data_IF_774098104051
#
_entry.id   IF_774098104051
#
_cell.length_a   1.000
_cell.length_b   1.000
_cell.length_c   1.000
_cell.angle_alpha   90.00
_cell.angle_beta   90.00
_cell.angle_gamma   90.00
#
_symmetry.space_group_name_H-M   'P 1'
#
loop_
_entity.id
_entity.type
_entity.pdbx_description
1 polymer ?
#
# COMPACT_ATOMS: atom_id res chain seq x y z
N UNK A 1 6.46 -11.82 15.95
CA UNK A 1 5.57 -13.01 15.09
C UNK A 1 5.54 -12.36 13.73
N UNK A 2 5.59 -12.87 12.59
CA UNK A 2 6.10 -12.24 11.89
C UNK A 2 4.47 -11.58 10.93
N UNK A 3 4.07 -10.44 10.77
CA UNK A 3 2.89 -10.26 9.90
C UNK A 3 2.66 -11.08 9.26
N UNK A 4 1.10 -11.33 8.87
CA UNK A 4 0.92 -12.21 7.64
C UNK A 4 0.25 -11.52 6.70
N UNK A 5 -0.59 -10.54 7.20
CA UNK A 5 -1.08 -10.06 5.91
C UNK A 5 -0.89 -8.38 5.62
N UNK A 6 -0.31 -8.33 4.88
CA UNK A 6 0.44 -6.68 4.98
C UNK A 6 -0.14 -5.75 3.21
N UNK A 7 -0.79 -4.51 4.13
CA UNK A 7 -0.96 -3.50 2.79
C UNK A 7 0.38 -2.71 2.57
N UNK A 8 0.30 -3.10 0.94
CA UNK A 8 1.29 -2.53 0.73
C UNK A 8 1.14 -1.22 0.34
N UNK A 9 1.31 0.40 0.97
CA UNK A 9 1.35 1.49 0.36
C UNK A 9 1.63 1.81 -1.24
N UNK A 10 0.90 3.04 -1.73
CA UNK A 10 1.50 2.75 -3.50
C UNK A 10 2.85 3.06 -3.63
N UNK A 11 3.94 3.49 -3.04
CA UNK A 11 4.99 3.25 -3.13
C UNK A 11 5.25 2.14 -3.08
N UNK A 12 5.73 1.40 -2.26
CA UNK A 12 5.79 0.10 -1.72
C UNK A 12 5.41 -0.71 -2.85
N UNK A 13 3.97 -0.87 -3.34
CA UNK A 13 3.53 -1.53 -4.37
C UNK A 13 4.53 -1.12 -6.01
N UNK A 14 4.89 -0.40 -6.01
CA UNK A 14 5.38 0.33 -7.09
C UNK A 14 6.98 0.24 -7.11
N UNK A 15 7.17 -0.07 -5.81
CA UNK A 15 8.42 -0.90 -6.14
C UNK A 15 9.09 -1.81 -5.98
N UNK A 16 7.99 -2.84 -5.47
CA UNK A 16 7.42 -4.21 -5.49
C UNK A 16 7.65 -4.85 -6.70
N UNK A 17 6.69 -3.84 -7.75
CA UNK A 17 6.49 -4.74 -8.70
C UNK A 17 7.33 -3.99 -9.90
N UNK A 18 8.47 -2.99 -9.48
CA UNK A 18 8.79 -2.30 -11.15
C UNK A 18 10.45 -2.01 -10.49
N UNK A 19 10.72 -1.84 -9.17
CA UNK A 19 12.20 -1.80 -8.69
C UNK A 19 12.38 -2.16 -7.52
N UNK A 20 12.52 -3.56 -7.33
CA UNK A 20 12.19 -4.21 -5.89
C UNK A 20 13.65 -4.04 -5.15
N UNK A 21 14.58 -3.80 -5.78
CA UNK A 21 16.70 -3.54 -5.40
C UNK A 21 15.80 -2.47 -4.44
N UNK A 22 14.88 -1.07 -4.65
CA UNK A 22 14.65 -0.25 -3.40
C UNK A 22 14.31 0.07 -2.46
N UNK A 23 13.17 -1.71 -2.05
CA UNK A 23 13.21 -2.20 -0.70
C UNK A 23 14.57 -2.85 -0.17
N UNK A 24 14.04 -2.63 1.45
CA UNK A 24 15.76 -3.63 1.83
C UNK A 24 15.50 -4.98 1.63
N UNK A 25 16.47 -5.32 1.77
CA UNK A 25 16.82 -7.47 1.48
C UNK A 25 15.91 -8.03 2.51
N UNK A 26 15.93 -7.57 3.69
CA UNK A 26 15.32 -8.43 4.56
C UNK A 26 13.35 -8.53 4.78
N UNK A 27 13.31 -7.21 4.30
CA UNK A 27 11.79 -6.60 3.44
C UNK A 27 11.38 -7.60 2.62
N UNK A 28 11.70 -7.36 1.82
CA UNK A 28 12.18 -8.50 0.36
C UNK A 28 11.44 -9.59 0.55
N UNK A 29 12.76 -10.46 1.91
CA UNK A 29 12.60 -11.82 1.67
C UNK A 29 11.08 -11.79 2.40
N UNK A 30 10.73 -10.99 3.97
CA UNK A 30 9.82 -11.01 4.12
C UNK A 30 8.10 -10.98 3.52
N UNK A 31 8.49 -10.11 2.36
CA UNK A 31 7.42 -10.05 1.28
C UNK A 31 6.96 -10.88 0.36
N UNK A 32 8.20 -11.74 -0.19
CA UNK A 32 8.08 -12.82 -0.73
C UNK A 32 8.16 -14.11 0.47
N UNK A 33 7.83 -14.09 1.48
CA UNK A 33 7.80 -15.33 2.01
C UNK A 33 6.02 -15.97 1.80
N UNK A 34 5.94 -17.24 1.66
CA UNK A 34 4.57 -18.01 1.64
C UNK A 34 3.28 -17.55 2.08
N UNK A 35 4.01 -17.09 3.77
CA UNK A 35 2.85 -17.01 4.89
C UNK A 35 2.38 -15.70 4.78
N UNK A 36 3.28 -15.16 3.97
CA UNK A 36 2.97 -13.37 3.98
C UNK A 36 2.03 -13.10 3.01
N UNK A 37 0.68 -12.80 3.10
CA UNK A 37 -0.55 -12.09 2.56
C UNK A 37 -0.23 -10.67 2.24
N UNK A 38 0.13 -10.22 1.05
CA UNK A 38 0.25 -9.39 0.07
C UNK A 38 -1.09 -8.41 -0.31
N UNK A 39 -1.80 -7.38 0.39
CA UNK A 39 -3.27 -6.49 0.31
C UNK A 39 -2.82 -4.96 -0.67
N UNK A 40 -3.47 -5.03 -1.48
CA UNK A 40 -3.56 -4.05 -2.70
C UNK A 40 -5.29 -3.61 -2.69
N UNK A 41 -5.02 -1.73 -1.85
CA UNK A 41 -6.16 -1.18 -1.76
C UNK A 41 -6.79 -0.76 -3.14
N UNK A 42 -7.74 -0.56 -3.68
CA UNK A 42 -8.05 0.51 -5.14
C UNK A 42 -7.92 2.03 -4.72
N UNK A 43 -7.58 2.30 -3.37
CA UNK A 43 -7.10 3.63 -3.06
C UNK A 43 -5.78 3.90 -3.91
N UNK A 44 -5.05 3.04 -3.69
CA UNK A 44 -3.65 2.95 -4.96
C UNK A 44 -3.80 2.83 -6.23
N UNK A 45 -4.77 2.15 -6.68
CA UNK A 45 -5.02 2.34 -8.46
C UNK A 45 -5.86 3.88 -8.35
N UNK A 46 -6.46 4.27 -7.31
CA UNK A 46 -7.19 5.74 -7.83
C UNK A 46 -5.73 6.70 -7.86
N UNK A 47 -4.74 6.40 -6.83
CA UNK A 47 -3.14 7.23 -7.24
C UNK A 47 -2.66 7.56 -7.99
N UNK A 48 -2.49 6.37 -8.56
CA UNK A 48 -1.72 5.68 -9.67
C UNK A 48 -2.23 6.43 -10.80
N UNK A 49 -3.58 6.40 -10.62
CA UNK A 49 -4.25 7.01 -11.82
C UNK A 49 -3.97 7.99 -12.16
N UNK A 50 -4.50 9.20 -10.88
CA UNK A 50 -4.20 10.42 -10.79
C UNK A 50 -2.56 11.04 -11.30
N UNK A 51 -1.70 10.20 -10.66
CA UNK A 51 -0.14 10.61 -10.70
C UNK A 51 0.06 10.34 -12.37
N UNK A 52 -0.59 9.43 -13.00
CA UNK A 52 -0.09 8.87 -14.24
C UNK A 52 -0.87 10.10 -15.16
N UNK A 53 -2.09 10.84 -14.78
CA UNK A 53 -2.25 11.57 -15.63
C UNK A 53 -2.07 12.95 -15.41
N UNK A 54 -1.51 13.38 -14.40
CA UNK A 54 -0.73 14.26 -14.14
C UNK A 54 0.78 14.46 -14.70
N UNK A 55 1.39 13.52 -15.16
CA UNK A 55 2.43 13.81 -15.40
C UNK A 55 3.61 13.13 -14.62
N UNK A 56 3.56 12.60 -13.35
CA UNK A 56 4.09 12.44 -12.21
C UNK A 56 4.34 11.22 -12.02
N UNK A 57 4.13 9.83 -13.08
CA UNK A 57 4.60 8.75 -13.09
C UNK A 57 4.80 8.11 -14.76
N UNK A 58 5.89 7.70 -14.36
CA UNK A 58 5.97 7.09 -15.53
C UNK A 58 6.25 5.84 -15.32
N UNK A 59 5.54 5.13 -16.71
CA UNK A 59 4.95 3.89 -17.12
C UNK A 59 3.56 3.44 -16.09
N UNK A 60 3.37 4.47 -15.77
CA UNK A 60 1.59 4.36 -15.42
C UNK A 60 0.75 3.75 -16.02
N UNK A 61 0.22 4.01 -17.29
CA UNK A 61 -0.24 3.59 -17.93
C UNK A 61 -0.48 1.96 -18.18
N UNK A 62 1.15 1.26 -18.65
CA UNK A 62 0.98 -0.08 -18.20
C UNK A 62 0.45 -0.22 -17.25
N UNK A 63 1.28 -0.28 -15.99
CA UNK A 63 0.38 -0.49 -14.61
C UNK A 63 -1.43 -0.74 -14.83
N UNK A 64 -1.37 0.39 -15.25
CA UNK A 64 -3.22 0.58 -15.16
C UNK A 64 -3.82 -0.25 -15.91
N UNK A 65 -3.27 -0.60 -17.02
CA UNK A 65 -3.62 -1.25 -18.03
C UNK A 65 -3.51 -2.49 -17.71
N UNK A 66 -2.57 -3.25 -16.87
CA UNK A 66 -2.24 -4.42 -16.45
C UNK A 66 -2.81 -4.48 -14.76
N UNK A 67 -3.68 -4.01 -14.15
CA UNK A 67 -3.82 -3.91 -12.47
C UNK A 67 -3.80 -5.13 -12.15
N UNK A 68 -4.87 -5.86 -12.71
CA UNK A 68 -5.80 -7.33 -12.05
C UNK A 68 -4.13 -7.93 -12.41
N UNK A 69 -3.60 -8.36 -13.82
CA UNK A 69 -2.48 -9.09 -13.97
C UNK A 69 -1.60 -9.13 -12.94
N UNK A 70 -1.09 -7.42 -12.58
CA UNK A 70 0.02 -7.55 -12.06
C UNK A 70 -0.69 -8.01 -10.48
N UNK A 71 -1.38 -7.46 -10.04
CA UNK A 71 -2.05 -8.03 -8.31
C UNK A 71 -1.76 -9.44 -8.47
N UNK A 72 -1.78 -10.26 -9.64
CA UNK A 72 -1.98 -12.02 -9.89
C UNK A 72 -1.09 -12.10 -9.25
N UNK A 73 -0.11 -11.60 -10.22
CA UNK A 73 1.49 -12.03 -10.83
C UNK A 73 2.30 -11.65 -9.13
N UNK A 74 1.97 -10.21 -8.37
CA UNK A 74 2.53 -10.82 -6.16
C UNK A 74 1.48 -11.87 -5.69
N UNK A 75 0.74 -12.33 -5.95
CA UNK A 75 -0.56 -13.10 -4.80
C UNK A 75 -0.95 -11.89 -4.31
N UNK A 76 -0.61 -10.47 -4.96
CA UNK A 76 -1.88 -9.69 -3.87
C UNK A 76 -3.04 -9.79 -4.17
N UNK A 77 -4.30 -9.73 -2.69
CA UNK A 77 -5.58 -9.76 -2.53
C UNK A 77 -5.68 -8.33 -2.69
N UNK A 78 -6.60 -7.93 -3.63
CA UNK A 78 -7.28 -6.69 -3.78
C UNK A 78 -8.79 -6.64 -2.60
N UNK A 79 -7.89 -5.33 -1.89
CA UNK A 79 -9.52 -4.61 -1.18
C UNK A 79 -10.17 -3.69 -1.91
N UNK A 80 -11.29 -3.33 -1.71
CA UNK A 80 -12.06 -2.12 -2.23
C UNK A 80 -12.24 -1.11 -0.95
N UNK A 81 -12.38 0.05 -1.60
CA UNK A 81 -13.28 1.05 -0.22
C UNK A 81 -14.37 0.88 0.17
N UNK A 82 -14.55 0.54 1.61
CA UNK A 82 -16.02 0.57 1.84
C UNK A 82 -16.20 2.14 2.41
N UNK A 83 -18.04 2.51 2.87
CA UNK A 83 -18.10 3.73 3.41
C UNK A 83 -17.52 3.63 4.90
N UNK A 84 -17.67 2.20 5.22
CA UNK A 84 -16.48 2.53 6.35
C UNK A 84 -15.17 2.66 6.96
N UNK A 85 -14.51 2.44 6.07
CA UNK A 85 -13.15 2.87 5.37
C UNK A 85 -13.07 4.44 5.39
N UNK A 86 -14.20 5.14 4.64
CA UNK A 86 -13.77 6.46 3.96
C UNK A 86 -14.27 7.11 5.55
N UNK A 87 -15.43 6.87 5.72
CA UNK A 87 -15.95 7.93 7.25
C UNK A 87 -15.19 7.15 7.86
N UNK A 88 -13.67 6.59 8.55
CA UNK A 88 -13.15 6.44 9.37
C UNK A 88 -12.04 7.08 8.86
N UNK A 89 -11.47 6.90 7.72
CA UNK A 89 -10.18 8.09 6.91
C UNK A 89 -10.94 9.25 7.18
N UNK A 90 -11.73 9.79 6.79
CA UNK A 90 -12.17 11.35 7.02
C UNK A 90 -11.99 11.42 8.44
N UNK A 91 -12.14 11.03 9.27
CA UNK A 91 -12.58 11.49 10.52
C UNK A 91 -10.91 10.91 11.58
N UNK A 92 -10.09 10.61 10.86
CA UNK A 92 -8.69 10.36 11.56
C UNK A 92 -8.37 11.32 12.55
N UNK A 93 -7.95 11.74 13.75
CA UNK A 93 -7.29 12.77 14.50
C UNK A 93 -5.83 12.53 13.98
N UNK A 94 -5.37 13.16 12.82
CA UNK A 94 -4.16 13.11 12.31
C UNK A 94 -4.82 14.03 11.16
N UNK A 95 -3.27 15.18 11.69
CA UNK A 95 -2.88 16.43 10.59
C UNK A 95 -2.86 15.89 9.22
N UNK A 96 -2.27 15.24 9.08
CA UNK A 96 -1.89 14.78 7.37
C UNK A 96 -2.80 14.92 6.56
N UNK A 97 -2.98 15.31 5.59
CA UNK A 97 -3.86 15.65 5.29
C UNK A 97 -4.05 14.90 3.32
N UNK A 98 -3.15 13.74 3.07
CA UNK A 98 -3.03 12.97 2.16
C UNK A 98 -4.08 12.35 2.09
N UNK A 99 -5.39 12.12 1.04
CA UNK A 99 -6.23 11.07 1.18
C UNK A 99 -6.04 9.90 0.78
N UNK A 100 -5.39 9.44 0.41
CA UNK A 100 -5.09 8.29 -0.12
C UNK A 100 -4.34 7.35 1.27
N UNK A 101 -2.98 8.31 1.70
CA UNK A 101 -2.52 7.34 2.93
C UNK A 101 -3.09 7.58 4.04
N UNK A 102 -4.18 8.43 4.14
CA UNK A 102 -5.43 8.19 5.57
C UNK A 102 -6.21 7.11 4.78
N UNK A 103 -6.39 7.26 3.68
CA UNK A 103 -7.05 5.43 3.62
C UNK A 103 -6.72 4.69 4.05
N UNK A 104 -5.39 4.31 3.53
CA UNK A 104 -4.88 3.55 3.84
C UNK A 104 -4.77 2.67 4.96
N UNK A 105 -3.87 3.98 6.34
CA UNK A 105 -4.80 3.79 7.28
C UNK A 105 -5.78 3.17 7.48
N UNK A 106 -6.86 3.94 7.58
CA UNK A 106 -8.23 3.66 7.86
C UNK A 106 -8.42 1.77 7.52
N UNK A 107 -8.20 1.17 6.65
CA UNK A 107 -8.26 0.15 5.98
C UNK A 107 -7.42 -0.66 6.80
N UNK A 108 -6.19 -0.37 7.13
CA UNK A 108 -5.36 -1.26 7.86
C UNK A 108 -5.52 -1.35 8.99
N UNK A 109 -6.27 -0.42 9.91
CA UNK A 109 -7.04 -0.12 11.10
C UNK A 109 -7.91 -1.13 11.46
N UNK A 110 -9.07 -1.22 10.17
CA UNK A 110 -10.35 -1.69 10.81
C UNK A 110 -10.25 -3.43 10.38
N UNK A 111 -9.09 -3.59 9.31
CA UNK A 111 -8.90 -4.88 8.86
C UNK A 111 -7.37 -5.64 9.57
N UNK A 112 -6.97 -5.00 10.95
CA UNK A 112 -6.08 -5.68 11.24
C UNK A 112 -4.49 -5.98 10.78
N UNK A 113 -4.38 -5.09 9.37
CA UNK A 113 -3.15 -5.13 8.37
C UNK A 113 -1.95 -4.69 8.95
N UNK A 114 -0.78 -5.04 8.62
CA UNK A 114 0.55 -4.61 8.77
C UNK A 114 0.24 -3.04 7.43
N UNK A 115 1.08 -2.09 8.11
CA UNK A 115 1.44 -1.05 6.64
C UNK A 115 2.82 -1.20 5.92
N UNK A 116 3.37 -1.50 5.21
CA UNK A 116 3.92 -1.63 4.65
C UNK A 116 4.45 0.54 3.62
N UNK A 117 5.74 0.74 4.31
CA UNK A 117 5.73 1.94 3.56
C UNK A 117 6.92 2.23 3.67
N UNK A 118 8.05 3.41 3.38
CA UNK A 118 9.00 4.38 3.64
C UNK A 118 8.65 5.57 4.03
N UNK A 119 7.52 5.81 3.68
CA UNK A 119 7.65 7.29 4.31
C UNK A 119 6.88 7.80 5.47
N UNK A 120 8.63 8.16 6.38
CA UNK A 120 8.08 8.37 7.98
C UNK A 120 6.68 8.52 8.51
N UNK A 121 5.98 9.78 7.90
CA UNK A 121 4.86 10.53 7.98
C UNK A 121 3.62 9.39 7.78
N UNK A 122 3.46 8.40 7.42
CA UNK A 122 2.90 7.11 7.26
C UNK A 122 2.98 5.95 8.49
N UNK A 123 4.01 5.76 8.64
CA UNK A 123 4.55 4.88 9.23
C UNK A 123 4.25 5.42 10.93
N UNK A 124 4.56 6.77 11.18
CA UNK A 124 4.31 7.13 12.53
C UNK A 124 2.62 7.66 12.61
N UNK A 125 1.85 7.84 11.46
CA UNK A 125 0.29 7.90 12.01
C UNK A 125 -0.32 6.73 12.03
N UNK A 126 0.41 5.45 11.63
CA UNK A 126 -0.41 4.14 11.35
C UNK A 126 -1.06 3.82 12.68
N UNK A 127 -2.39 3.52 12.60
CA UNK A 127 -3.28 2.31 14.19
C UNK A 127 -3.22 1.40 14.14
N UNK A 128 -1.93 0.14 13.16
CA UNK A 128 -1.73 -0.99 13.48
C UNK A 128 -0.52 -1.23 13.08
N UNK A 129 0.15 -2.51 13.02
CA UNK A 129 1.63 -2.98 13.14
C UNK A 129 2.16 -2.09 11.60
N UNK A 130 3.27 -1.65 11.63
CA UNK A 130 4.36 -1.38 10.61
C UNK A 130 5.05 -2.22 9.99
N UNK A 131 5.79 -1.74 8.96
CA UNK A 131 6.91 -2.24 8.49
C UNK A 131 7.18 -1.74 7.28
N UNK A 132 8.83 -0.51 8.06
CA UNK A 132 9.54 -0.48 7.54
C UNK A 132 10.27 -0.58 6.17
N UNK A 133 9.88 -0.25 4.99
CA UNK A 133 10.21 -0.61 3.49
C UNK A 133 11.91 -0.60 3.66
N UNK A 134 12.26 0.43 4.20
CA UNK A 134 13.84 0.58 4.17
C UNK A 134 14.62 -0.41 5.14
N UNK A 135 13.82 -0.84 5.76
CA UNK A 135 14.59 -1.85 6.56
C UNK A 135 14.29 -1.71 8.11
#
# INVERSE_FOLDING_TARGET
>A
MMARAVLLDTNALLWWTADPDKIAPRVREHLSAPSTELVVSSASAWEVAIKTRSGKLAGGEVLLSLWDETLSSIRAEAIDIEAADAIMAGGLPWPHRDPFDRMLIAQAARRGLTVASSDSTVLAGAMSPTLDTRG
#
